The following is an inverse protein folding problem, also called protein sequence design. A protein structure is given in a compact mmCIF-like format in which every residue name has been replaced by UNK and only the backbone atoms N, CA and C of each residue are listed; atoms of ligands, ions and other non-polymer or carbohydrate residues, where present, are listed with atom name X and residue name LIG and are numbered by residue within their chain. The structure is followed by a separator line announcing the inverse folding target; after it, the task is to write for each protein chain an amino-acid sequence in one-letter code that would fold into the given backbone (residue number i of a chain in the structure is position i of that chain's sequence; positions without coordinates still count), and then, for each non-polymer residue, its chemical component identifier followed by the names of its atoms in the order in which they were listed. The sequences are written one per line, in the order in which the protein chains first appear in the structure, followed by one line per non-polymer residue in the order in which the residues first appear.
data_IF_771475818501
#
_entry.id   IF_771475818501
#
_cell.length_a   1.000
_cell.length_b   1.000
_cell.length_c   1.000
_cell.angle_alpha   90.00
_cell.angle_beta   90.00
_cell.angle_gamma   90.00
#
_symmetry.space_group_name_H-M   'P 1'
#
loop_
_entity.id
_entity.type
_entity.pdbx_description
1 polymer ?
#
# COMPACT_ATOMS: atom_id res chain seq x y z
N UNK A 1 6.34 82.37 64.17
CA UNK A 1 4.76 82.82 63.66
C UNK A 1 4.94 81.40 62.42
N UNK A 2 3.48 81.13 62.66
CA UNK A 2 2.54 80.42 61.41
C UNK A 2 3.40 79.25 60.58
N UNK A 3 3.21 78.06 60.16
CA UNK A 3 2.16 77.32 60.54
C UNK A 3 2.75 76.78 59.35
N UNK A 4 1.78 75.18 59.32
CA UNK A 4 0.75 74.30 59.25
C UNK A 4 0.95 73.16 58.95
N UNK A 5 1.16 71.84 59.24
CA UNK A 5 0.18 70.91 59.16
C UNK A 5 -0.33 70.86 57.27
N UNK A 6 -0.23 69.49 57.26
CA UNK A 6 -1.46 68.50 56.17
C UNK A 6 0.14 67.98 55.34
N UNK A 7 -0.59 66.72 55.97
CA UNK A 7 -1.43 65.28 55.51
C UNK A 7 -0.65 64.20 55.22
N UNK A 8 -0.94 63.40 56.15
CA UNK A 8 -0.14 61.71 56.15
C UNK A 8 -1.68 61.26 55.32
N UNK A 9 -1.80 60.90 54.22
CA UNK A 9 -3.30 60.36 54.21
C UNK A 9 -2.87 59.80 52.22
N UNK A 10 -2.01 59.01 51.84
CA UNK A 10 -1.90 58.73 50.48
C UNK A 10 -0.90 57.75 49.94
N UNK A 11 -0.52 56.90 50.70
CA UNK A 11 0.35 56.11 50.29
C UNK A 11 -0.04 54.24 51.18
N UNK A 12 -1.06 54.04 50.87
CA UNK A 12 -1.94 52.61 51.43
C UNK A 12 -2.88 51.95 50.26
N UNK A 13 -2.87 52.79 49.08
CA UNK A 13 -3.73 51.87 48.15
C UNK A 13 -3.17 51.59 46.85
N UNK A 14 -1.72 51.47 46.81
CA UNK A 14 -0.57 50.71 45.74
C UNK A 14 -0.07 49.76 45.81
N UNK A 15 -0.36 48.63 46.18
CA UNK A 15 0.05 47.76 47.28
C UNK A 15 -0.53 46.40 47.41
N UNK A 16 -1.50 46.46 46.24
CA UNK A 16 -2.44 44.47 45.90
C UNK A 16 -2.83 44.55 44.34
N UNK A 17 -2.28 45.25 43.36
CA UNK A 17 -2.10 44.98 42.64
C UNK A 17 -1.12 44.64 41.67
N UNK A 18 -0.18 43.55 41.91
CA UNK A 18 0.80 42.82 42.02
C UNK A 18 0.78 41.45 41.87
N UNK A 19 0.03 40.48 41.74
CA UNK A 19 0.40 38.99 42.45
C UNK A 19 -0.98 38.47 41.44
N UNK A 20 -0.84 38.95 40.02
CA UNK A 20 -1.86 37.42 39.06
C UNK A 20 -0.77 37.91 37.74
N UNK A 21 0.57 37.53 38.33
CA UNK A 21 1.41 36.22 37.17
C UNK A 21 0.82 34.84 37.07
N UNK A 22 -0.40 35.01 36.79
CA UNK A 22 -0.88 33.86 35.61
C UNK A 22 0.53 32.72 35.15
N UNK A 23 1.21 31.88 35.69
CA UNK A 23 1.78 30.97 34.82
C UNK A 23 0.51 30.76 34.34
N UNK A 24 0.80 31.26 32.66
CA UNK A 24 0.43 31.04 31.33
C UNK A 24 1.55 29.69 31.23
N UNK A 25 0.93 28.68 31.33
CA UNK A 25 1.19 27.49 30.34
C UNK A 25 1.32 27.92 29.32
N UNK A 26 2.58 28.16 28.67
CA UNK A 26 2.37 27.77 27.13
C UNK A 26 2.03 26.78 26.42
N UNK A 27 0.79 26.91 26.23
CA UNK A 27 0.04 25.95 25.12
C UNK A 27 1.17 25.45 24.12
N UNK A 28 1.38 24.39 24.54
CA UNK A 28 2.54 23.45 23.54
C UNK A 28 1.84 23.62 22.27
N UNK A 29 2.05 24.27 20.63
CA UNK A 29 1.38 24.09 19.74
C UNK A 29 1.21 23.06 19.03
N UNK A 30 -0.02 22.62 18.80
CA UNK A 30 -0.21 21.07 18.55
C UNK A 30 0.29 21.48 17.12
N UNK A 31 1.08 20.29 16.69
CA UNK A 31 1.63 19.65 15.43
C UNK A 31 0.86 18.20 15.18
N UNK A 32 1.50 18.37 13.73
CA UNK A 32 1.04 16.60 12.81
C UNK A 32 2.48 16.57 12.77
N UNK A 33 2.47 15.02 12.83
CA UNK A 33 3.77 14.25 12.50
C UNK A 33 3.67 13.33 11.47
N UNK A 34 3.51 12.95 11.08
CA UNK A 34 3.29 11.54 10.26
C UNK A 34 4.19 11.62 9.40
N UNK A 35 4.33 10.03 9.85
CA UNK A 35 5.37 8.71 9.01
C UNK A 35 4.53 8.01 8.02
N UNK A 36 5.13 8.54 6.76
CA UNK A 36 4.63 8.04 5.10
C UNK A 36 5.23 6.74 5.03
N UNK A 37 4.17 5.70 4.77
CA UNK A 37 4.52 4.23 4.52
C UNK A 37 5.35 4.48 2.98
N UNK A 38 4.35 5.08 1.88
CA UNK A 38 4.91 4.98 0.43
C UNK A 38 5.72 6.44 0.13
N UNK A 39 6.82 5.77 0.14
CA UNK A 39 8.14 6.65 -1.19
C UNK A 39 7.59 7.51 -2.48
N UNK A 40 6.76 7.04 -3.43
CA UNK A 40 6.50 7.47 -4.12
C UNK A 40 5.34 8.47 -4.20
N UNK A 41 5.24 8.06 -3.05
CA UNK A 41 4.06 9.87 -2.59
C UNK A 41 4.63 10.83 -2.18
N UNK A 42 5.73 10.75 -1.43
CA UNK A 42 6.79 11.38 -0.41
C UNK A 42 6.64 12.93 -0.92
N UNK A 43 6.81 13.62 -2.33
CA UNK A 43 6.69 14.52 -2.67
C UNK A 43 5.34 15.36 -2.16
N UNK A 44 4.68 14.95 -2.99
CA UNK A 44 2.93 14.79 -2.90
C UNK A 44 2.20 15.46 -1.64
N UNK A 45 3.01 14.04 -0.13
CA UNK A 45 2.58 14.50 0.84
C UNK A 45 3.24 15.95 1.53
N UNK A 46 4.71 16.34 1.45
CA UNK A 46 5.04 17.39 1.45
C UNK A 46 4.37 18.98 0.71
N UNK A 47 3.56 18.27 -0.25
CA UNK A 47 2.51 19.48 -0.41
C UNK A 47 1.44 19.39 -0.02
N UNK A 48 0.88 18.59 0.52
CA UNK A 48 -0.46 18.73 1.45
C UNK A 48 -0.09 19.29 2.75
N UNK A 49 0.83 18.92 3.37
CA UNK A 49 1.71 19.28 4.70
C UNK A 49 1.85 21.13 4.35
N UNK A 50 2.09 21.39 3.49
CA UNK A 50 2.62 22.84 3.19
C UNK A 50 1.07 23.75 2.69
N UNK A 51 0.28 23.00 1.94
CA UNK A 51 -1.18 23.48 1.78
C UNK A 51 -1.90 23.70 3.29
N UNK A 52 -2.00 22.32 4.18
CA UNK A 52 -3.08 22.65 5.69
C UNK A 52 -1.78 23.35 6.44
N UNK A 53 -0.62 23.52 6.45
CA UNK A 53 -0.19 24.52 7.51
C UNK A 53 -0.54 25.95 7.45
N UNK A 54 -0.69 26.33 5.81
CA UNK A 54 -1.03 27.94 4.90
C UNK A 54 -2.39 28.01 5.30
N UNK A 55 -3.75 27.12 5.54
CA UNK A 55 -4.80 26.99 5.85
C UNK A 55 -5.17 27.17 7.22
N UNK A 56 -4.35 26.66 7.94
CA UNK A 56 -4.88 26.44 9.09
C UNK A 56 -3.91 27.11 10.60
N UNK A 57 -2.72 27.42 10.09
CA UNK A 57 -1.37 27.54 10.75
C UNK A 57 -0.59 26.50 11.12
N UNK A 58 -1.34 25.50 11.57
CA UNK A 58 -1.24 23.78 12.30
C UNK A 58 0.34 23.34 11.77
N UNK A 59 1.36 23.22 11.93
CA UNK A 59 2.78 22.56 11.79
C UNK A 59 2.63 21.61 10.91
N UNK A 60 2.65 20.29 9.86
CA UNK A 60 2.63 19.01 9.55
C UNK A 60 3.95 19.11 9.34
N UNK A 61 4.71 18.11 9.46
CA UNK A 61 6.08 17.47 9.60
C UNK A 61 5.59 15.72 8.55
N UNK A 62 6.26 15.67 7.55
CA UNK A 62 6.37 14.52 6.76
C UNK A 62 7.79 13.65 6.88
N UNK A 63 7.68 12.30 7.66
CA UNK A 63 8.94 11.67 7.28
C UNK A 63 8.21 10.51 6.31
N UNK A 64 8.90 9.94 5.48
CA UNK A 64 8.90 9.04 4.29
C UNK A 64 9.79 7.95 4.81
N UNK A 65 9.32 6.69 5.26
CA UNK A 65 10.23 5.75 5.43
C UNK A 65 11.25 5.60 3.79
N UNK A 66 12.21 4.65 3.56
CA UNK A 66 12.62 4.29 2.60
C UNK A 66 11.94 2.84 2.05
N UNK A 67 11.70 2.18 0.98
CA UNK A 67 11.34 1.37 0.40
C UNK A 67 11.69 -0.05 1.44
N UNK A 68 10.86 -1.19 1.93
CA UNK A 68 11.06 -2.12 2.59
C UNK A 68 12.14 -1.70 4.19
N UNK A 69 11.60 -0.78 4.49
CA UNK A 69 13.06 -0.26 6.06
C UNK A 69 11.47 0.62 6.75
N UNK A 70 10.18 0.64 6.68
CA UNK A 70 9.24 1.10 7.44
C UNK A 70 8.86 0.52 8.42
N UNK A 71 9.04 -0.66 8.96
CA UNK A 71 8.67 -1.36 10.74
C UNK A 71 10.15 -0.74 11.11
N UNK A 72 11.08 -0.70 10.85
CA UNK A 72 12.18 -0.17 11.46
C UNK A 72 12.39 0.94 11.50
N UNK A 73 12.08 2.27 10.77
CA UNK A 73 12.11 3.48 11.19
C UNK A 73 10.86 3.76 11.60
N UNK A 74 9.80 3.30 11.83
CA UNK A 74 8.70 3.48 12.87
C UNK A 74 9.32 3.02 14.38
N UNK A 75 9.85 1.71 14.74
CA UNK A 75 10.72 1.62 15.70
C UNK A 75 11.44 2.63 16.39
N UNK A 76 11.96 2.69 15.42
CA UNK A 76 12.85 3.95 16.21
C UNK A 76 12.15 5.41 16.00
N UNK A 77 11.45 5.75 15.54
CA UNK A 77 10.94 7.25 15.63
C UNK A 77 10.15 6.78 16.77
N UNK A 78 8.98 5.87 16.80
CA UNK A 78 7.88 5.90 18.13
C UNK A 78 8.77 6.02 19.39
N UNK A 79 9.97 5.59 19.67
CA UNK A 79 10.89 5.61 20.42
C UNK A 79 11.45 6.89 20.95
N UNK A 80 10.91 8.29 20.09
CA UNK A 80 12.07 9.44 20.23
C UNK A 80 10.63 10.10 21.10
N UNK A 81 11.48 11.37 21.57
CA UNK A 81 11.07 12.50 22.97
C UNK A 81 9.41 13.07 21.97
N UNK A 82 10.01 12.94 20.69
CA UNK A 82 8.59 13.65 19.72
C UNK A 82 8.53 12.92 18.81
N UNK A 83 8.00 11.75 19.07
CA UNK A 83 6.92 10.78 17.98
C UNK A 83 6.15 10.98 17.00
N UNK A 84 6.12 10.15 15.99
CA UNK A 84 5.04 10.38 14.98
C UNK A 84 3.64 10.64 15.67
N UNK A 85 2.73 11.65 15.50
CA UNK A 85 1.49 11.57 15.97
C UNK A 85 0.18 10.76 14.79
N UNK A 86 1.10 10.68 13.60
CA UNK A 86 0.19 9.77 12.60
C UNK A 86 1.21 8.91 12.65
N UNK A 87 0.84 7.20 12.39
CA UNK A 87 1.55 6.33 11.27
C UNK A 87 1.04 5.30 11.09
N UNK A 88 1.32 4.66 10.14
CA UNK A 88 0.98 3.37 9.57
C UNK A 88 0.88 2.08 9.69
N UNK A 89 -0.11 1.13 9.52
CA UNK A 89 -0.06 -0.39 9.85
C UNK A 89 -0.41 -1.35 9.03
N UNK A 90 0.13 -1.86 8.53
CA UNK A 90 -0.61 -2.87 7.31
C UNK A 90 -1.15 -4.23 7.66
N UNK A 91 -2.17 -3.38 8.98
CA UNK A 91 -3.22 -5.10 9.22
C UNK A 91 -3.57 -5.10 10.52
N UNK A 92 -4.80 -6.23 11.02
CA UNK A 92 -4.70 -6.81 12.30
C UNK A 92 -3.46 -7.84 13.13
N UNK A 93 -2.14 -7.88 11.84
CA UNK A 93 -1.16 -8.48 12.38
C UNK A 93 0.14 -7.50 13.39
N UNK A 94 -0.29 -6.03 12.38
CA UNK A 94 0.46 -5.47 12.84
C UNK A 94 -0.04 -4.38 14.19
N UNK A 95 -1.21 -4.42 13.63
CA UNK A 95 -1.98 -3.88 14.89
C UNK A 95 -1.74 -4.65 16.39
N UNK A 96 -1.44 -5.96 16.23
CA UNK A 96 -0.77 -6.50 17.81
C UNK A 96 0.47 -6.08 18.27
N UNK A 97 0.89 -5.79 17.07
CA UNK A 97 2.39 -5.33 17.46
C UNK A 97 2.52 -3.60 18.00
N UNK A 98 1.58 -3.07 17.54
CA UNK A 98 1.20 -1.33 17.59
C UNK A 98 0.37 -0.94 18.70
N UNK A 99 -0.87 -2.23 19.14
CA UNK A 99 -2.01 -1.34 19.94
C UNK A 99 -1.77 -0.50 20.98
N UNK A 100 -0.57 -0.88 21.86
CA UNK A 100 -0.35 0.31 22.75
C UNK A 100 -0.12 2.21 22.19
N UNK A 101 0.35 1.96 21.06
CA UNK A 101 0.59 3.22 20.58
C UNK A 101 -0.98 3.62 19.63
N UNK A 102 -2.15 3.06 19.44
CA UNK A 102 -3.40 3.45 18.73
C UNK A 102 -4.39 4.20 19.32
N UNK A 103 -4.63 5.44 19.12
CA UNK A 103 -6.02 5.63 19.64
C UNK A 103 -6.89 5.06 19.10
N UNK A 104 -8.06 4.94 20.32
CA UNK A 104 -9.09 4.24 19.35
C UNK A 104 -9.41 5.76 18.79
N UNK A 105 -10.54 5.14 17.41
CA UNK A 105 -11.25 6.81 16.46
C UNK A 105 -12.67 6.21 16.35
N UNK A 106 -12.83 5.69 17.12
CA UNK A 106 -14.95 4.92 17.11
C UNK A 106 -15.82 6.33 17.05
N UNK A 107 -15.28 6.99 17.69
CA UNK A 107 -15.94 8.26 17.76
C UNK A 107 -15.37 9.42 16.73
N UNK A 108 -14.72 8.98 16.03
CA UNK A 108 -14.14 10.45 14.72
C UNK A 108 -15.14 10.38 13.42
N UNK A 109 -15.30 11.49 12.72
CA UNK A 109 -16.10 11.37 11.46
C UNK A 109 -14.90 10.73 10.96
N UNK A 110 -13.64 10.48 10.86
CA UNK A 110 -13.22 9.52 9.35
C UNK A 110 -13.64 8.23 9.77
N UNK A 111 -14.38 7.64 10.93
CA UNK A 111 -14.61 6.07 10.76
C UNK A 111 -15.99 6.76 10.74
N UNK A 112 -17.18 7.38 10.63
CA UNK A 112 -17.99 7.62 9.86
C UNK A 112 -18.38 7.67 8.68
N UNK A 113 -17.49 8.14 7.76
CA UNK A 113 -17.35 8.26 6.50
C UNK A 113 -16.88 6.99 5.81
N UNK A 114 -16.54 6.00 6.58
CA UNK A 114 -16.11 4.84 5.63
C UNK A 114 -17.39 4.35 5.17
N UNK A 115 -17.24 4.18 3.62
CA UNK A 115 -18.54 3.44 3.02
C UNK A 115 -18.69 2.02 3.65
N UNK A 116 -17.45 1.24 3.79
CA UNK A 116 -17.51 -0.05 4.61
C UNK A 116 -16.56 -0.17 5.59
N UNK A 117 -17.69 0.14 7.01
CA UNK A 117 -17.08 0.39 7.96
C UNK A 117 -16.01 -1.10 8.67
N UNK A 118 -16.24 -2.01 8.08
CA UNK A 118 -15.54 -3.88 8.19
C UNK A 118 -14.03 -3.10 7.81
N UNK A 119 -13.80 -2.62 7.03
CA UNK A 119 -12.53 -2.40 6.34
C UNK A 119 -11.95 -2.01 7.21
N UNK A 120 -11.94 -1.52 8.58
CA UNK A 120 -11.36 -0.47 9.69
C UNK A 120 -10.63 -1.41 10.61
N UNK A 121 -9.67 -1.88 11.39
CA UNK A 121 -8.70 -2.14 12.09
C UNK A 121 -9.12 -1.94 13.16
N UNK A 122 -10.25 -3.07 13.75
CA UNK A 122 -10.89 -2.93 15.16
C UNK A 122 -11.13 -3.79 15.97
N UNK A 123 -11.83 -4.38 17.20
CA UNK A 123 -12.15 -5.22 17.61
C UNK A 123 -13.62 -4.74 18.92
N UNK A 124 -13.32 -6.07 19.44
CA UNK A 124 -14.85 -5.36 20.44
C UNK A 124 -14.78 -4.14 21.11
N UNK A 125 -13.49 -3.91 21.21
CA UNK A 125 -13.17 -2.51 22.21
C UNK A 125 -12.71 -1.29 21.64
N UNK A 126 -13.28 -1.06 20.26
CA UNK A 126 -12.83 0.39 19.49
C UNK A 126 -12.00 -0.45 18.07
N UNK A 127 -11.96 1.02 17.13
CA UNK A 127 -11.41 1.20 16.21
C UNK A 127 -9.90 2.11 16.34
N UNK A 128 -8.98 1.26 15.43
CA UNK A 128 -7.90 1.69 16.04
C UNK A 128 -6.71 1.91 14.49
N UNK A 129 -7.33 1.43 13.80
CA UNK A 129 -6.59 1.61 11.68
C UNK A 129 -7.94 1.96 11.66
N UNK A 130 -8.12 3.24 10.27
CA UNK A 130 -8.28 3.49 9.89
C UNK A 130 -7.81 3.31 8.15
N UNK A 131 -8.65 2.78 7.04
CA UNK A 131 -7.98 2.34 5.46
C UNK A 131 -8.01 3.87 5.59
N UNK A 132 -6.98 4.51 4.21
CA UNK A 132 -7.03 5.57 4.01
C UNK A 132 -6.89 5.56 2.24
N UNK A 133 -6.94 4.60 1.57
CA UNK A 133 -6.62 4.18 0.32
C UNK A 133 -7.02 2.82 0.14
N UNK A 134 -7.98 2.48 -0.93
CA UNK A 134 -8.19 1.53 -1.79
C UNK A 134 -7.50 1.44 -2.67
N UNK A 135 -6.87 0.10 -3.35
CA UNK A 135 -5.86 0.08 -4.27
C UNK A 135 -5.82 -1.38 -4.63
N UNK A 136 -5.54 -1.67 -5.96
CA UNK A 136 -6.02 -2.86 -6.69
C UNK A 136 -4.48 -3.26 -8.06
N UNK A 137 -3.85 -4.12 -7.52
CA UNK A 137 -2.95 -5.09 -8.22
C UNK A 137 -3.84 -6.36 -9.25
N UNK A 138 -2.66 -6.43 -10.48
CA UNK A 138 -2.39 -7.25 -11.51
C UNK A 138 -1.56 -6.99 -12.32
N UNK A 139 -1.62 -7.72 -13.67
CA UNK A 139 -0.88 -7.33 -14.47
C UNK A 139 -0.72 -6.67 -15.58
N UNK A 140 -0.11 -5.30 -15.55
CA UNK A 140 -0.43 -4.48 -16.00
C UNK A 140 0.71 -4.57 -17.77
N UNK A 141 -0.62 -4.24 -18.39
CA UNK A 141 0.41 -4.31 -19.70
C UNK A 141 0.07 -2.91 -20.83
N UNK A 142 0.57 -2.49 -21.85
CA UNK A 142 0.85 -1.41 -23.08
C UNK A 142 -0.27 -2.02 -23.95
N UNK A 143 -1.08 -1.23 -24.51
CA UNK A 143 -2.17 -1.73 -24.82
C UNK A 143 -1.63 -1.71 -26.85
N UNK A 144 -0.64 -0.42 -27.09
CA UNK A 144 -0.63 -0.48 -28.12
C UNK A 144 0.82 -1.50 -28.58
N UNK A 145 1.63 -1.78 -27.41
CA UNK A 145 2.29 -3.39 -27.66
C UNK A 145 1.30 -4.89 -28.16
N UNK A 146 0.20 -4.63 -27.65
CA UNK A 146 -0.39 -5.97 -27.48
C UNK A 146 -1.00 -5.69 -29.05
N UNK A 147 -1.60 -4.35 -29.40
CA UNK A 147 -2.22 -4.55 -30.91
C UNK A 147 -1.43 -4.72 -31.77
N UNK A 148 0.13 -4.21 -31.62
CA UNK A 148 1.10 -4.48 -32.46
C UNK A 148 1.27 -6.06 -32.77
N UNK A 149 1.14 -6.69 -31.20
CA UNK A 149 1.45 -8.14 -31.77
C UNK A 149 0.09 -9.03 -32.28
N UNK A 150 -1.00 -8.47 -31.98
CA UNK A 150 -2.58 -9.10 -32.31
C UNK A 150 -1.94 -8.82 -34.36
N UNK A 151 -2.03 -7.57 -34.56
CA UNK A 151 -1.53 -7.33 -36.19
C UNK A 151 -0.45 -8.35 -37.01
N UNK A 152 0.15 -8.56 -35.92
CA UNK A 152 1.23 -10.17 -36.84
C UNK A 152 0.48 -10.83 -37.12
N UNK A 153 1.02 -11.44 -38.86
CA UNK A 153 0.63 -12.29 -39.30
C UNK A 153 1.42 -13.78 -38.99
N UNK A 154 2.57 -13.30 -38.57
CA UNK A 154 3.14 -14.38 -37.93
C UNK A 154 2.65 -15.31 -36.91
N UNK A 155 1.81 -14.70 -35.80
CA UNK A 155 1.64 -15.21 -34.41
C UNK A 155 0.70 -16.46 -34.53
N UNK A 156 0.30 -17.08 -33.58
CA UNK A 156 0.30 -18.51 -33.57
C UNK A 156 -1.11 -18.49 -33.06
N UNK A 157 -1.41 -17.48 -31.94
CA UNK A 157 -2.51 -17.04 -31.15
C UNK A 157 -3.70 -17.01 -32.18
N UNK A 158 -5.14 -17.34 -31.95
CA UNK A 158 -6.51 -16.53 -33.06
C UNK A 158 -6.75 -15.82 -31.80
N UNK A 159 -6.31 -14.99 -30.98
CA UNK A 159 -7.35 -14.03 -30.16
C UNK A 159 -6.95 -12.67 -30.92
N UNK A 160 -7.77 -11.87 -30.80
CA UNK A 160 -8.02 -10.55 -31.48
C UNK A 160 -8.21 -9.28 -30.18
N UNK A 161 -7.93 -9.41 -29.56
CA UNK A 161 -7.30 -8.58 -28.03
C UNK A 161 -7.37 -9.35 -27.28
N UNK A 162 -6.85 -8.23 -26.24
CA UNK A 162 -6.70 -8.89 -24.62
C UNK A 162 -7.60 -9.58 -24.10
N UNK A 163 -9.47 -8.85 -24.26
CA UNK A 163 -10.54 -9.72 -23.53
C UNK A 163 -10.74 -10.82 -23.94
N UNK A 164 -9.85 -11.76 -25.11
CA UNK A 164 -9.89 -12.92 -25.26
C UNK A 164 -8.98 -14.03 -24.11
N UNK A 165 -7.69 -12.94 -23.09
CA UNK A 165 -7.63 -13.41 -22.15
C UNK A 165 -7.79 -13.41 -20.85
N UNK A 166 -8.75 -14.47 -20.59
CA UNK A 166 -9.25 -14.82 -19.43
C UNK A 166 -8.78 -15.85 -18.70
N UNK A 167 -8.29 -16.61 -18.77
CA UNK A 167 -7.51 -17.58 -17.65
C UNK A 167 -6.33 -17.89 -18.15
N UNK A 168 -5.60 -18.45 -17.35
CA UNK A 168 -3.75 -18.77 -17.33
C UNK A 168 -3.61 -19.57 -19.07
N UNK A 169 -4.34 -20.53 -19.37
CA UNK A 169 -3.58 -21.22 -20.52
C UNK A 169 -3.69 -20.21 -21.69
N UNK A 170 -4.37 -19.02 -21.74
CA UNK A 170 -4.52 -18.49 -22.52
C UNK A 170 -3.59 -17.59 -22.69
N UNK A 171 -3.25 -16.61 -21.56
CA UNK A 171 -2.57 -15.79 -21.13
C UNK A 171 -0.98 -16.65 -21.05
N UNK A 172 -0.56 -18.27 -20.84
CA UNK A 172 0.69 -18.42 -21.29
C UNK A 172 0.69 -18.89 -22.47
N UNK A 173 -0.22 -19.03 -23.44
CA UNK A 173 -0.03 -18.90 -24.86
C UNK A 173 0.40 -18.14 -25.13
N UNK A 174 -0.64 -16.80 -25.05
CA UNK A 174 -0.11 -15.65 -25.55
C UNK A 174 1.06 -14.72 -25.18
N UNK A 175 1.81 -14.90 -24.01
CA UNK A 175 3.53 -14.46 -23.66
C UNK A 175 4.41 -15.75 -24.39
N UNK A 176 3.87 -17.17 -24.72
CA UNK A 176 5.09 -18.01 -24.89
C UNK A 176 4.85 -17.38 -26.63
N UNK A 177 3.84 -17.17 -27.25
CA UNK A 177 4.34 -16.61 -28.74
C UNK A 177 4.58 -14.96 -28.95
N UNK A 178 4.20 -14.51 -28.05
CA UNK A 178 4.99 -13.23 -27.74
C UNK A 178 6.83 -13.15 -27.74
N UNK A 179 6.93 -14.21 -27.05
CA UNK A 179 8.28 -14.24 -26.94
C UNK A 179 9.12 -14.96 -27.95
N UNK A 180 8.80 -15.71 -28.87
CA UNK A 180 9.30 -15.75 -29.92
C UNK A 180 8.82 -14.92 -31.22
N UNK A 181 8.43 -13.80 -30.69
CA UNK A 181 8.29 -12.06 -31.60
C UNK A 181 8.72 -11.10 -31.24
N UNK A 182 9.73 -11.17 -29.56
CA UNK A 182 10.32 -9.95 -29.12
C UNK A 182 10.91 -8.95 -30.30
N UNK A 183 11.81 -9.16 -31.47
CA UNK A 183 12.27 -8.29 -32.74
C UNK A 183 10.94 -7.55 -33.35
N UNK A 184 10.29 -8.62 -33.77
CA UNK A 184 8.98 -7.60 -34.49
C UNK A 184 8.10 -7.02 -33.49
N UNK A 185 8.47 -6.98 -32.32
CA UNK A 185 7.72 -6.19 -31.42
C UNK A 185 8.65 -4.99 -30.85
N UNK A 186 9.78 -5.07 -31.02
CA UNK A 186 10.57 -4.02 -30.48
C UNK A 186 10.76 -4.84 -28.93
N UNK A 187 10.52 -5.06 -28.28
CA UNK A 187 10.76 -5.68 -27.15
C UNK A 187 12.13 -6.46 -27.02
N UNK A 188 12.41 -6.05 -25.27
CA UNK A 188 13.94 -7.10 -25.01
C UNK A 188 13.22 -8.65 -23.60
N UNK A 189 11.83 -8.43 -23.66
CA UNK A 189 11.19 -9.56 -22.72
C UNK A 189 9.80 -8.93 -22.53
N UNK A 190 8.82 -10.22 -22.23
CA UNK A 190 7.47 -10.02 -22.34
C UNK A 190 7.07 -9.37 -20.84
N UNK A 191 8.23 -9.99 -20.10
CA UNK A 191 7.86 -8.54 -18.53
C UNK A 191 8.86 -8.70 -18.28
N UNK A 192 8.24 -7.02 -17.59
CA UNK A 192 9.48 -6.57 -17.05
C UNK A 192 10.04 -7.29 -15.57
N UNK A 193 10.96 -6.70 -15.50
CA UNK A 193 11.99 -8.03 -14.00
C UNK A 193 11.50 -7.76 -12.78
N UNK A 194 10.82 -8.62 -12.41
CA UNK A 194 10.93 -8.69 -10.63
C UNK A 194 11.65 -8.91 -9.72
N UNK A 195 11.96 -7.85 -9.15
CA UNK A 195 12.86 -8.15 -7.84
C UNK A 195 13.10 -9.41 -7.25
N UNK A 196 14.08 -9.84 -6.30
CA UNK A 196 14.56 -10.50 -5.63
C UNK A 196 15.54 -9.62 -4.42
N UNK A 197 15.82 -8.45 -4.56
CA UNK A 197 16.68 -7.49 -3.98
C UNK A 197 15.30 -7.57 -2.42
N UNK A 198 16.34 -7.96 -0.94
CA UNK A 198 15.42 -7.53 0.04
C UNK A 198 14.87 -5.98 0.15
N UNK A 199 13.55 -6.32 0.32
CA UNK A 199 12.90 -5.50 0.45
C UNK A 199 11.95 -4.61 -0.36
N UNK A 200 12.74 -5.19 -2.27
CA UNK A 200 11.80 -5.05 -3.27
C UNK A 200 11.09 -6.14 -3.83
N UNK A 201 11.27 -7.10 -3.10
CA UNK A 201 10.88 -9.02 -3.58
C UNK A 201 9.13 -9.18 -3.24
N UNK A 202 8.68 -8.02 -2.44
CA UNK A 202 7.18 -7.89 -2.11
C UNK A 202 6.07 -8.59 -3.21
N UNK A 203 6.60 -7.90 -4.63
CA UNK A 203 5.60 -8.65 -5.42
C UNK A 203 5.64 -9.96 -5.08
N UNK A 204 6.64 -10.85 -5.12
CA UNK A 204 6.63 -12.48 -5.29
C UNK A 204 5.98 -12.90 -3.63
N UNK A 205 6.47 -12.68 -2.60
CA UNK A 205 6.09 -13.26 -1.18
C UNK A 205 4.73 -12.53 -0.82
N UNK A 206 4.70 -11.44 -1.42
CA UNK A 206 3.11 -10.99 -0.45
C UNK A 206 1.76 -11.05 -1.70
N UNK A 207 2.07 -10.08 -3.24
CA UNK A 207 0.57 -10.10 -4.01
C UNK A 207 0.68 -11.18 -4.86
N UNK A 208 1.85 -11.92 -5.34
CA UNK A 208 1.46 -13.37 -5.77
C UNK A 208 1.38 -14.30 -4.86
N UNK A 209 1.68 -14.68 -3.66
CA UNK A 209 1.32 -15.22 -3.05
C UNK A 209 0.34 -15.02 -2.43
N UNK A 210 -0.13 -14.19 -2.12
CA UNK A 210 -1.65 -13.84 -2.01
C UNK A 210 -2.74 -14.52 -2.70
N UNK A 211 -2.90 -14.80 -4.25
CA UNK A 211 -3.69 -15.54 -4.86
C UNK A 211 -3.71 -16.91 -4.39
N UNK A 212 -2.84 -17.73 -4.29
CA UNK A 212 -2.84 -18.95 -3.68
C UNK A 212 -3.60 -19.23 -2.22
N UNK A 213 -3.33 -18.12 -1.29
CA UNK A 213 -3.63 -18.11 0.17
C UNK A 213 -5.25 -17.75 0.26
N UNK A 214 -5.42 -16.71 -0.72
CA UNK A 214 -6.95 -16.58 -0.72
C UNK A 214 -7.75 -17.81 -1.81
N UNK A 215 -7.47 -18.53 -2.06
CA UNK A 215 -8.17 -19.27 -2.70
C UNK A 215 -8.20 -20.87 -1.95
N UNK A 216 -7.15 -20.95 -0.99
CA UNK A 216 -7.20 -21.87 0.19
C UNK A 216 -8.00 -21.19 1.13
N UNK A 217 -8.16 -19.99 1.68
CA UNK A 217 -9.08 -19.75 2.55
C UNK A 217 -10.86 -19.64 2.08
N UNK A 218 -10.49 -19.25 0.70
CA UNK A 218 -12.45 -19.42 0.45
C UNK A 218 -13.18 -20.72 0.52
N UNK A 219 -12.01 -21.08 -0.04
CA UNK A 219 -12.29 -22.93 -0.22
C UNK A 219 -12.62 -23.17 1.06
N UNK A 220 -11.57 -23.36 2.09
CA UNK A 220 -12.14 -23.53 3.66
C UNK A 220 -12.62 -22.31 4.41
N UNK A 221 -13.19 -21.50 3.81
CA UNK A 221 -14.62 -20.83 4.55
C UNK A 221 -14.08 -20.09 5.45
N UNK A 222 -12.50 -19.69 5.71
CA UNK A 222 -11.90 -19.04 6.62
C UNK A 222 -11.33 -17.56 6.51
N UNK A 223 -10.87 -16.84 7.44
CA UNK A 223 -10.25 -15.18 7.05
C UNK A 223 -8.76 -15.50 7.61
N UNK A 224 -7.91 -16.53 8.05
CA UNK A 224 -6.79 -16.29 8.76
C UNK A 224 -6.69 -18.27 9.10
N UNK A 225 -5.50 -18.66 8.98
CA UNK A 225 -5.01 -20.28 9.72
C UNK A 225 -3.66 -20.10 10.30
N UNK A 226 -3.54 -21.36 11.46
CA UNK A 226 -2.01 -20.85 12.16
C UNK A 226 -1.14 -22.12 11.18
N UNK A 227 -1.48 -22.93 10.42
CA UNK A 227 -1.10 -24.04 9.50
C UNK A 227 -1.67 -23.51 8.09
N UNK A 228 -0.70 -23.67 6.88
CA UNK A 228 -1.36 -23.43 5.50
C UNK A 228 -0.99 -24.83 4.58
N UNK A 229 -2.14 -25.46 4.39
CA UNK A 229 -1.88 -26.60 3.59
C UNK A 229 -1.17 -26.22 2.01
N UNK A 230 -0.91 -24.83 1.32
CA UNK A 230 -0.53 -24.47 -0.06
C UNK A 230 -1.07 -25.14 -0.88
N UNK A 231 -2.15 -25.67 -0.91
CA UNK A 231 -3.04 -25.90 -1.70
C UNK A 231 -2.91 -26.18 -3.57
N UNK A 232 -2.79 -24.67 -3.55
CA UNK A 232 -3.00 -23.98 -4.64
C UNK A 232 -1.47 -23.73 -4.93
N UNK A 233 -0.30 -24.56 -4.55
CA UNK A 233 0.77 -24.37 -4.81
C UNK A 233 1.55 -24.66 -6.18
N UNK A 234 1.13 -25.28 -6.92
CA UNK A 234 0.98 -25.83 -8.43
C UNK A 234 0.84 -24.40 -9.68
N UNK A 235 -0.64 -23.97 -8.69
CA UNK A 235 -0.79 -22.62 -9.64
C UNK A 235 0.20 -20.90 -9.59
N UNK A 236 0.42 -21.20 -8.00
CA UNK A 236 1.32 -20.51 -7.83
C UNK A 236 2.73 -20.12 -8.74
N UNK A 237 3.33 -22.07 -8.60
CA UNK A 237 4.12 -21.99 -9.61
C UNK A 237 4.06 -22.03 -10.90
N UNK A 238 2.79 -21.79 -11.41
CA UNK A 238 2.27 -21.79 -12.97
C UNK A 238 2.87 -20.33 -13.06
N UNK A 239 2.14 -19.85 -12.60
CA UNK A 239 2.32 -18.00 -12.88
C UNK A 239 3.77 -17.29 -12.81
N UNK A 240 4.19 -17.98 -11.51
CA UNK A 240 5.51 -17.39 -10.97
C UNK A 240 6.82 -18.14 -12.29
N UNK A 241 7.03 -19.33 -12.94
CA UNK A 241 7.65 -19.86 -14.19
C UNK A 241 7.47 -18.76 -15.63
N UNK A 242 5.92 -18.66 -15.41
CA UNK A 242 5.49 -17.69 -16.77
C UNK A 242 6.46 -16.38 -16.74
N UNK A 243 6.40 -15.16 -15.64
CA UNK A 243 7.53 -14.45 -15.74
C UNK A 243 8.51 -14.29 -15.31
N UNK A 244 9.00 -15.51 -14.82
CA UNK A 244 10.25 -15.39 -15.08
C UNK A 244 11.36 -16.23 -15.86
N UNK A 245 10.63 -17.04 -16.96
CA UNK A 245 10.92 -17.73 -18.28
C UNK A 245 11.03 -16.63 -19.31
N UNK A 246 9.89 -15.41 -18.90
CA UNK A 246 9.79 -14.68 -20.40
C UNK A 246 10.15 -12.99 -19.67
N UNK A 247 10.71 -12.96 -18.70
CA UNK A 247 11.52 -12.08 -17.85
C UNK A 247 12.46 -11.26 -19.35
N UNK A 248 12.74 -10.24 -19.31
CA UNK A 248 13.61 -8.86 -19.86
C UNK A 248 14.75 -9.52 -19.53
N UNK A 249 15.09 -9.81 -17.79
CA UNK A 249 16.36 -10.09 -16.86
C UNK A 249 16.24 -11.14 -16.64
N UNK A 250 17.64 -11.92 -16.86
CA UNK A 250 17.74 -13.15 -16.44
C UNK A 250 17.54 -13.47 -15.03
N UNK A 251 17.23 -14.84 -14.34
CA UNK A 251 17.27 -14.99 -12.98
C UNK A 251 17.96 -14.73 -12.14
N UNK A 252 19.55 -14.72 -12.53
CA UNK A 252 20.30 -14.84 -11.46
C UNK A 252 20.99 -12.91 -11.20
N UNK A 253 20.34 -12.46 -11.74
CA UNK A 253 20.40 -10.96 -12.20
C UNK A 253 19.04 -10.22 -11.56
N UNK A 254 18.34 -10.68 -11.35
CA UNK A 254 16.98 -10.23 -10.57
C UNK A 254 17.05 -9.57 -9.03
N UNK A 255 18.07 -9.91 -8.27
CA UNK A 255 18.22 -9.58 -7.14
C UNK A 255 19.18 -8.57 -7.19
N UNK A 256 19.81 -8.10 -8.67
CA UNK A 256 20.47 -6.92 -8.21
C UNK A 256 19.46 -5.42 -8.97
N UNK A 257 18.14 -6.05 -9.21
CA UNK A 257 17.04 -5.06 -9.49
C UNK A 257 16.21 -4.46 -8.49
N UNK A 258 15.58 -3.25 -9.21
CA UNK A 258 14.42 -2.83 -7.88
C UNK A 258 13.24 -2.32 -8.59
N UNK A 259 12.40 -1.92 -8.05
CA UNK A 259 10.85 -1.85 -8.23
C UNK A 259 10.77 -0.72 -9.61
N UNK A 260 11.57 0.20 -9.38
CA UNK A 260 11.84 1.34 -10.48
C UNK A 260 12.79 0.75 -11.33
N UNK A 261 13.71 -0.31 -11.78
CA UNK A 261 14.10 -0.70 -12.82
C UNK A 261 13.29 -1.28 -13.72
N UNK A 262 11.91 -1.97 -13.01
CA UNK A 262 10.70 -2.87 -13.66
C UNK A 262 10.05 -1.65 -14.15
N UNK A 263 9.73 -0.27 -13.45
CA UNK A 263 9.20 0.99 -14.48
C UNK A 263 9.30 1.15 -15.37
N UNK A 264 10.72 1.56 -15.04
CA UNK A 264 11.70 1.83 -16.66
C UNK A 264 11.88 0.88 -17.79
N UNK A 265 12.04 0.32 -17.41
CA UNK A 265 11.77 -1.22 -18.34
C UNK A 265 10.15 -1.40 -18.71
N UNK A 266 9.40 -1.41 -18.31
CA UNK A 266 7.97 -1.08 -19.14
C UNK A 266 7.75 0.72 -19.70
N UNK A 267 8.04 1.56 -18.89
CA UNK A 267 7.59 2.73 -19.82
C UNK A 267 8.66 3.02 -20.96
N UNK A 268 9.59 2.86 -20.77
CA UNK A 268 10.73 2.71 -22.24
C UNK A 268 10.09 1.71 -22.99
N UNK A 269 9.77 1.04 -23.13
CA UNK A 269 9.14 -0.13 -23.96
C UNK A 269 9.67 -1.31 -24.10
N UNK A 270 10.87 -1.49 -23.55
CA UNK A 270 11.45 -2.71 -23.33
C UNK A 270 10.51 -4.24 -22.97
N UNK A 271 9.14 -3.89 -22.32
CA UNK A 271 8.61 -4.91 -22.17
C UNK A 271 7.16 -4.59 -22.14
N UNK A 272 6.25 -6.02 -22.58
CA UNK A 272 4.69 -5.70 -22.84
C UNK A 272 4.19 -5.54 -22.03
N UNK A 273 4.56 -6.07 -20.39
CA UNK A 273 3.82 -6.59 -19.53
C UNK A 273 4.57 -5.86 -17.76
N UNK A 274 3.99 -5.62 -16.97
CA UNK A 274 4.65 -6.04 -15.36
C UNK A 274 3.70 -6.47 -14.89
N UNK A 275 3.70 -7.06 -13.24
CA UNK A 275 3.45 -6.92 -12.24
C UNK A 275 3.22 -5.87 -11.17
N UNK A 276 2.30 -4.98 -10.99
CA UNK A 276 2.18 -4.07 -10.49
C UNK A 276 0.58 -3.70 -9.88
N UNK A 277 0.37 -2.48 -9.23
CA UNK A 277 -0.85 -1.86 -8.76
C UNK A 277 -1.28 -0.55 -9.24
N UNK A 278 -2.19 0.04 -9.16
CA UNK A 278 -2.75 1.51 -9.87
C UNK A 278 -1.83 2.42 -9.22
N UNK A 279 -0.94 1.96 -8.00
CA UNK A 279 0.20 3.39 -7.84
C UNK A 279 1.55 3.35 -8.75
N UNK A 280 1.71 2.50 -9.37
CA UNK A 280 2.95 2.08 -10.81
C UNK A 280 3.01 3.83 -11.40
N UNK A 281 1.14 3.91 -11.94
CA UNK A 281 1.12 5.22 -12.88
C UNK A 281 2.00 6.11 -12.76
N UNK A 282 2.06 6.79 -11.54
CA UNK A 282 2.21 7.85 -11.03
C UNK A 282 4.38 7.59 -11.40
N UNK A 283 4.89 6.38 -10.87
CA UNK A 283 6.49 6.13 -11.40
C UNK A 283 6.23 5.93 -12.85
N UNK A 284 5.73 5.39 -13.33
CA UNK A 284 6.13 4.96 -14.90
C UNK A 284 5.63 6.54 -15.82
N UNK A 285 4.59 7.47 -15.32
CA UNK A 285 4.09 8.35 -16.05
C UNK A 285 5.73 9.60 -16.15
N UNK A 286 6.30 9.61 -15.06
CA UNK A 286 7.74 10.52 -14.63
C UNK A 286 8.60 10.37 -15.25
N UNK A 287 8.98 8.66 -15.80
CA UNK A 287 10.19 8.65 -16.61
C UNK A 287 10.26 9.45 -18.15
N UNK A 288 12.04 9.36 -17.66
CA UNK A 288 12.52 10.16 -18.54
C UNK A 288 12.49 9.23 -19.70
N UNK A 289 11.83 9.46 -21.48
CA UNK A 289 11.78 9.01 -22.21
C UNK A 289 10.35 7.65 -21.99
N UNK A 290 9.85 7.79 -21.32
CA UNK A 290 8.15 7.28 -21.03
C UNK A 290 7.37 7.03 -22.74
N UNK A 291 7.28 6.30 -22.62
CA UNK A 291 6.73 5.51 -24.05
C UNK A 291 5.22 5.30 -24.00
N UNK A 292 4.85 4.91 -23.00
CA UNK A 292 3.07 3.87 -22.42
C UNK A 292 2.44 5.50 -22.27
N UNK A 293 1.39 6.05 -22.89
CA UNK A 293 0.42 6.70 -22.42
C UNK A 293 -0.53 6.71 -22.06
N UNK A 294 -1.20 7.01 -21.25
CA UNK A 294 -2.31 7.14 -20.21
C UNK A 294 -3.40 6.04 -20.72
N UNK A 295 -3.65 6.00 -22.02
CA UNK A 295 -4.84 5.69 -22.42
C UNK A 295 -4.55 4.28 -22.83
N UNK A 296 -3.14 4.10 -23.02
CA UNK A 296 -2.87 2.46 -23.74
C UNK A 296 -2.34 1.52 -22.48
N UNK A 297 -2.01 2.15 -21.31
CA UNK A 297 -1.86 1.46 -20.27
C UNK A 297 -2.92 0.55 -19.41
N UNK A 298 -3.61 -0.76 -19.46
CA UNK A 298 -3.99 -1.14 -18.88
C UNK A 298 -3.64 -2.65 -17.71
N UNK A 299 -4.78 -2.97 -17.03
CA UNK A 299 -4.87 -4.55 -16.09
C UNK A 299 -5.28 -5.23 -16.75
N UNK A 300 -4.61 -6.75 -16.54
CA UNK A 300 -5.44 -7.68 -16.82
C UNK A 300 -5.33 -8.15 -15.42
N UNK A 301 -6.22 -9.14 -15.32
CA UNK A 301 -5.90 -9.88 -13.63
C UNK A 301 -5.29 -10.94 -13.56
N UNK A 302 -4.19 -11.30 -12.36
CA UNK A 302 -3.27 -12.47 -12.69
C UNK A 302 -3.71 -13.76 -12.45
N UNK A 303 -4.19 -14.15 -13.76
CA UNK A 303 -4.41 -16.00 -13.91
C UNK A 303 -3.58 -16.87 -13.43
N UNK A 304 -3.92 -17.95 -12.35
CA UNK A 304 -3.01 -19.09 -12.18
C UNK A 304 -3.58 -20.56 -12.84
N UNK A 305 -4.43 -20.26 -13.48
CA UNK A 305 -4.96 -22.16 -13.40
C UNK A 305 -6.12 -22.37 -12.53
N UNK A 306 -6.88 -21.55 -11.81
CA UNK A 306 -7.53 -22.08 -10.69
C UNK A 306 -8.94 -22.35 -11.46
N UNK A 307 -9.99 -22.91 -11.00
CA UNK A 307 -11.09 -23.27 -12.03
C UNK A 307 -11.48 -22.06 -11.48
N UNK A 308 -12.45 -22.14 -12.80
CA UNK A 308 -13.65 -20.40 -12.64
C UNK A 308 -12.88 -19.19 -13.22
N UNK A 309 -11.60 -19.14 -12.89
CA UNK A 309 -10.94 -17.81 -12.66
C UNK A 309 -11.25 -16.83 -14.09
N UNK A 310 -12.34 -17.34 -15.05
CA UNK A 310 -12.81 -16.38 -16.46
C UNK A 310 -13.01 -15.42 -15.56
N UNK A 311 -13.90 -15.33 -14.53
CA UNK A 311 -14.47 -14.43 -13.98
C UNK A 311 -13.54 -13.67 -13.03
N UNK A 312 -12.60 -13.95 -12.49
CA UNK A 312 -11.27 -13.51 -11.74
C UNK A 312 -11.57 -12.01 -12.09
N UNK A 313 -11.58 -10.97 -11.34
CA UNK A 313 -11.39 -9.82 -11.42
C UNK A 313 -9.84 -9.25 -11.25
N UNK A 314 -9.05 -8.16 -10.28
CA UNK A 314 -8.13 -7.56 -9.74
C UNK A 314 -7.54 -7.98 -8.39
N UNK A 315 -6.85 -8.19 -7.73
CA UNK A 315 -6.65 -8.19 -6.38
C UNK A 315 -6.82 -6.72 -5.89
N UNK A 316 -8.15 -6.33 -4.89
CA UNK A 316 -8.04 -4.86 -4.54
C UNK A 316 -8.40 -5.16 -3.00
N UNK A 317 -8.03 -4.46 -2.42
CA UNK A 317 -8.37 -4.19 -1.04
C UNK A 317 -7.82 -3.55 -0.50
N UNK A 318 -6.86 -2.75 0.99
CA UNK A 318 -6.04 -2.14 1.03
C UNK A 318 -5.31 -2.54 2.70
N UNK A 319 -4.08 -1.92 2.42
CA UNK A 319 -2.85 -2.95 3.34
C UNK A 319 -2.42 -1.87 4.59
N UNK A 320 -2.52 -0.74 3.99
CA UNK A 320 -1.83 0.49 4.93
C UNK A 320 -3.43 1.76 5.83
N UNK A 321 -3.28 1.41 7.02
CA UNK A 321 -4.39 1.79 8.17
C UNK A 321 -3.59 3.10 8.68
N UNK A 322 -4.07 4.01 8.59
CA UNK A 322 -3.80 5.14 9.33
C UNK A 322 -3.92 5.15 10.72
N UNK A 323 -3.13 5.21 11.61
CA UNK A 323 -3.02 5.44 13.28
C UNK A 323 -2.92 6.68 14.00
N UNK A 324 -3.58 7.36 14.95
CA UNK A 324 -3.43 8.10 15.36
C UNK A 324 -2.58 7.74 17.03
N UNK A 325 -1.36 8.30 17.79
CA UNK A 325 -0.59 8.13 18.36
C UNK A 325 -1.17 8.39 19.81
N UNK A 326 -1.46 7.56 20.54
CA UNK A 326 -1.77 7.81 21.38
C UNK A 326 -1.39 8.18 22.78
N UNK A 327 0.49 8.26 22.25
CA UNK A 327 1.15 8.28 23.52
C UNK A 327 1.51 9.69 22.83
N UNK A 328 0.82 10.23 22.03
CA UNK A 328 0.96 11.80 22.00
C UNK A 328 0.45 12.74 22.91
N UNK A 329 0.20 14.44 22.98
CA UNK A 329 -0.76 14.93 23.60
C UNK A 329 -1.91 14.61 22.97
N UNK A 330 -2.61 14.83 23.99
CA UNK A 330 -4.46 15.37 23.44
C UNK A 330 -4.56 16.71 22.04
N UNK A 331 -3.40 17.45 21.93
CA UNK A 331 -4.02 18.75 21.45
C UNK A 331 -3.03 17.66 19.96
N UNK A 332 -1.78 17.45 19.88
CA UNK A 332 -1.12 16.42 18.68
C UNK A 332 -2.20 15.47 18.14
N UNK A 333 -3.15 14.80 18.90
CA UNK A 333 -4.26 13.43 18.28
C UNK A 333 -5.06 13.94 17.73
N UNK A 334 -5.88 15.77 18.09
CA UNK A 334 -7.08 16.35 18.27
C UNK A 334 -6.40 16.85 16.47
N UNK A 335 -5.11 17.45 16.72
CA UNK A 335 -4.62 18.23 15.42
C UNK A 335 -4.53 16.95 14.18
N UNK A 336 -3.86 15.93 14.46
CA UNK A 336 -3.89 14.92 13.77
C UNK A 336 -5.21 14.39 12.88
N UNK A 337 -5.88 13.98 13.83
CA UNK A 337 -7.05 13.84 13.78
C UNK A 337 -8.10 15.17 12.57
N UNK A 338 -7.84 16.41 13.04
CA UNK A 338 -8.34 16.84 12.09
C UNK A 338 -7.95 17.42 10.62
N UNK A 339 -6.38 17.14 10.22
CA UNK A 339 -5.80 16.78 9.44
C UNK A 339 -5.88 16.61 8.47
N UNK A 340 -6.61 15.07 9.17
CA UNK A 340 -6.82 13.94 8.20
C UNK A 340 -8.54 14.20 7.95
N UNK A 341 -9.39 14.70 8.60
CA UNK A 341 -10.65 15.02 8.30
C UNK A 341 -10.55 15.94 7.19
N UNK A 342 -10.04 17.32 7.26
CA UNK A 342 -9.53 18.20 6.46
C UNK A 342 -8.81 17.56 4.81
N UNK A 343 -7.91 16.65 4.94
CA UNK A 343 -7.76 15.60 3.92
C UNK A 343 -8.93 15.25 2.85
N UNK A 344 -9.81 14.15 3.61
CA UNK A 344 -10.62 13.55 3.25
C UNK A 344 -11.57 14.71 3.10
N UNK A 345 -12.38 15.56 3.67
CA UNK A 345 -13.43 16.25 3.95
C UNK A 345 -13.69 17.56 2.74
N UNK A 346 -12.21 18.15 3.00
CA UNK A 346 -12.43 19.75 2.30
C UNK A 346 -12.17 19.45 0.70
N UNK A 347 -12.67 20.29 0.20
CA UNK A 347 -12.43 20.55 -1.51
C UNK A 347 -10.84 20.43 -1.95
N UNK A 348 -10.27 21.49 -0.96
CA UNK A 348 -8.75 21.54 -1.49
C UNK A 348 -7.90 19.67 -1.00
N UNK A 349 -8.54 19.16 0.23
CA UNK A 349 -7.87 17.89 0.21
C UNK A 349 -8.30 16.87 -0.50
N UNK A 350 -9.72 16.47 -0.83
CA UNK A 350 -10.13 16.17 -1.79
C UNK A 350 -9.39 15.81 -2.98
N UNK A 351 -9.21 17.11 -3.78
CA UNK A 351 -8.18 17.17 -4.82
C UNK A 351 -6.95 16.67 -4.72
N UNK A 352 -6.36 16.89 -3.51
CA UNK A 352 -4.69 16.40 -3.26
C UNK A 352 -4.79 14.37 -3.59
N UNK A 353 -6.15 14.06 -2.83
CA UNK A 353 -6.32 12.80 -2.73
C UNK A 353 -6.36 11.95 -4.22
N UNK A 354 -7.41 12.49 -4.87
CA UNK A 354 -7.75 12.18 -6.17
C UNK A 354 -6.32 12.59 -7.05
N UNK A 355 -6.48 13.50 -7.43
CA UNK A 355 -5.39 14.09 -8.51
C UNK A 355 -4.34 14.01 -8.34
N UNK A 356 -3.53 14.35 -7.05
CA UNK A 356 -2.21 14.28 -6.41
C UNK A 356 -1.86 13.00 -6.16
N UNK A 357 -2.27 12.31 -5.79
CA UNK A 357 -1.92 11.11 -4.94
C UNK A 357 -2.74 9.74 -5.57
N UNK A 358 -3.74 9.96 -6.81
CA UNK A 358 -4.06 9.27 -7.23
C UNK A 358 -4.51 7.76 -6.55
N UNK A 359 -5.69 8.17 -5.13
CA UNK A 359 -5.77 7.45 -4.56
C UNK A 359 -7.67 7.18 -4.84
N UNK A 360 -7.75 6.17 -4.55
CA UNK A 360 -8.64 5.78 -4.39
C UNK A 360 -9.73 6.22 -3.09
N UNK A 361 -10.69 6.72 -2.58
CA UNK A 361 -11.01 6.80 -1.25
C UNK A 361 -11.99 5.93 -0.61
N UNK A 362 -11.82 5.49 0.82
CA UNK A 362 -12.52 4.95 1.11
C UNK A 362 -13.79 5.37 1.50
N UNK A 363 -13.96 6.50 1.67
CA UNK A 363 -14.86 7.54 2.52
C UNK A 363 -15.97 7.94 1.23
N UNK A 364 -16.69 8.47 2.03
CA UNK A 364 -18.65 8.15 1.14
C UNK A 364 -18.63 9.98 1.27
N UNK A 365 -17.23 10.66 1.45
CA UNK A 365 -17.16 12.02 1.29
C UNK A 365 -16.68 12.33 -0.04
N UNK A 366 -16.66 12.12 -0.96
CA UNK A 366 -15.94 11.67 -2.74
C UNK A 366 -17.20 11.03 -3.25
N UNK A 367 -17.67 11.80 -4.30
CA UNK A 367 -18.94 11.62 -5.14
C UNK A 367 -17.93 11.11 -6.17
N UNK A 368 -18.75 10.06 -7.22
CA UNK A 368 -18.08 9.59 -8.43
C UNK A 368 -17.50 10.51 -9.17
N UNK A 369 -18.03 11.84 -9.29
CA UNK A 369 -16.87 12.66 -10.57
C UNK A 369 -15.74 13.29 -9.64
N UNK A 370 -15.64 12.81 -8.61
CA UNK A 370 -14.47 12.47 -7.64
C UNK A 370 -13.51 11.84 -7.83
N UNK A 371 -13.39 11.00 -8.34
CA UNK A 371 -12.92 9.81 -8.72
C UNK A 371 -11.34 9.75 -9.30
N UNK A 372 -9.93 9.55 -8.86
CA UNK A 372 -8.66 9.65 -9.31
C UNK A 372 -8.30 9.48 -11.09
N UNK A 373 -7.72 11.00 -11.38
CA UNK A 373 -7.61 10.86 -13.06
C UNK A 373 -6.24 9.85 -13.18
N UNK A 374 -5.97 9.48 -12.61
CA UNK A 374 -4.98 8.05 -12.89
C UNK A 374 -5.44 6.87 -13.78
N UNK A 375 -5.37 6.75 -14.82
CA UNK A 375 -5.71 5.84 -15.56
C UNK A 375 -5.55 4.27 -14.79
N UNK A 376 -4.86 3.85 -14.32
CA UNK A 376 -4.66 2.43 -13.81
C UNK A 376 -6.04 2.75 -13.00
N UNK A 377 -6.01 3.73 -11.78
CA UNK A 377 -6.92 3.71 -10.55
C UNK A 377 -8.15 3.47 -10.92
N UNK A 378 -8.62 4.50 -11.99
CA UNK A 378 -9.86 4.17 -12.35
C UNK A 378 -10.16 2.87 -13.28
N UNK A 379 -9.43 2.16 -13.64
CA UNK A 379 -9.69 0.57 -13.58
C UNK A 379 -10.07 0.15 -12.99
N UNK A 380 -9.33 0.00 -11.61
CA UNK A 380 -9.33 -0.55 -10.91
C UNK A 380 -10.49 -0.37 -9.83
N UNK A 381 -11.65 1.00 -10.03
CA UNK A 381 -12.70 1.75 -9.48
C UNK A 381 -13.89 0.82 -10.52
N UNK A 382 -13.54 0.28 -12.06
CA UNK A 382 -14.30 -0.55 -13.28
C UNK A 382 -14.61 -1.70 -12.64
N UNK A 383 -13.47 -2.13 -11.88
CA UNK A 383 -13.27 -3.80 -11.51
C UNK A 383 -14.28 -3.64 -10.32
N UNK A 384 -14.22 -2.74 -9.76
CA UNK A 384 -15.01 -3.12 -8.57
C UNK A 384 -16.33 -2.80 -8.39
N UNK A 385 -16.50 -1.73 -9.82
CA UNK A 385 -18.27 -1.87 -9.99
C UNK A 385 -18.81 -3.00 -10.96
N UNK A 386 -17.92 -3.68 -11.66
CA UNK A 386 -18.50 -4.89 -12.38
C UNK A 386 -18.86 -6.43 -11.61
N UNK A 387 -20.50 -6.42 -11.28
CA UNK A 387 -20.96 -7.58 -10.74
C UNK A 387 -20.71 -8.63 -11.14
N UNK A 388 -19.73 -8.80 -12.82
CA UNK A 388 -20.01 -9.84 -13.49
C UNK A 388 -18.30 -10.52 -12.89
N UNK A 389 -17.66 -9.68 -11.97
CA UNK A 389 -16.40 -10.37 -11.98
C UNK A 389 -16.06 -10.73 -10.49
N UNK A 390 -15.40 -11.64 -9.99
CA UNK A 390 -15.14 -11.64 -8.37
C UNK A 390 -13.42 -11.07 -8.22
N UNK A 391 -13.51 -9.65 -7.48
CA UNK A 391 -12.63 -9.24 -7.30
C UNK A 391 -11.40 -10.50 -6.20
N UNK A 392 -10.09 -10.35 -6.10
CA UNK A 392 -9.47 -11.27 -4.92
C UNK A 392 -8.71 -10.54 -4.24
N UNK A 393 -9.52 -10.77 -2.59
CA UNK A 393 -8.83 -9.94 -1.53
C UNK A 393 -7.74 -9.62 -0.92
N UNK A 394 -7.18 -9.07 -0.26
CA UNK A 394 -6.08 -8.89 -0.06
C UNK A 394 -5.57 -9.74 1.48
N UNK A 395 -5.82 -11.26 1.40
CA UNK A 395 -5.26 -11.85 2.38
C UNK A 395 -3.90 -12.01 3.18
N UNK A 396 -3.08 -11.32 2.39
CA UNK A 396 -1.61 -11.16 2.91
C UNK A 396 -1.69 -10.30 4.10
N UNK A 397 -3.06 -9.50 4.53
CA UNK A 397 -2.41 -9.22 5.45
C UNK A 397 -2.16 -9.79 6.96
N UNK A 398 -2.90 -11.19 6.35
CA UNK A 398 -3.13 -11.81 7.49
C UNK A 398 -1.75 -12.78 7.76
N UNK A 399 -0.58 -12.32 6.68
CA UNK A 399 0.45 -13.26 6.78
C UNK A 399 1.80 -13.06 7.70
N UNK A 400 2.39 -13.98 8.34
CA UNK A 400 2.61 -14.12 9.89
C UNK A 400 3.30 -13.33 10.02
N UNK A 401 4.65 -12.91 9.10
CA UNK A 401 5.77 -11.80 9.54
C UNK A 401 6.57 -11.56 8.40
N UNK A 402 7.51 -10.61 8.45
CA UNK A 402 8.40 -10.05 8.02
C UNK A 402 9.57 -11.14 7.51
N UNK A 403 10.18 -11.86 8.87
CA UNK A 403 10.73 -13.40 8.49
C UNK A 403 10.50 -13.92 7.52
N UNK A 404 9.03 -14.38 7.61
CA UNK A 404 8.61 -15.39 6.92
C UNK A 404 8.89 -15.09 5.02
N UNK A 405 7.85 -13.41 5.51
CA UNK A 405 8.37 -13.25 3.96
C UNK A 405 9.98 -13.61 3.27
N UNK A 406 11.02 -12.44 3.83
CA UNK A 406 12.40 -12.85 3.13
C UNK A 406 12.37 -14.52 3.14
N UNK A 407 12.30 -15.21 4.18
CA UNK A 407 12.30 -16.67 4.12
C UNK A 407 12.01 -17.31 2.74
N UNK A 408 10.67 -17.05 2.42
CA UNK A 408 9.90 -17.58 1.19
C UNK A 408 10.49 -16.43 0.07
N UNK A 409 10.95 -15.34 -0.09
CA UNK A 409 11.73 -14.81 -0.78
C UNK A 409 13.15 -15.25 -1.24
N UNK A 410 13.69 -15.52 -0.79
CA UNK A 410 15.18 -16.33 -0.71
C UNK A 410 14.44 -17.74 -1.14
N UNK A 411 13.92 -18.55 -0.78
CA UNK A 411 13.37 -19.78 -1.15
C UNK A 411 13.51 -19.97 -2.52
N UNK A 412 12.44 -18.68 -3.18
CA UNK A 412 11.97 -18.78 -4.33
C UNK A 412 13.05 -18.15 -5.42
N UNK A 413 14.43 -17.61 -4.74
CA UNK A 413 15.54 -17.06 -5.71
C UNK A 413 16.47 -18.26 -5.47
N UNK A 414 16.04 -19.14 -5.25
CA UNK A 414 16.99 -20.37 -5.07
C UNK A 414 16.78 -21.52 -6.31
N UNK A 415 15.33 -21.24 -5.95
CA UNK A 415 14.45 -22.32 -7.32
C UNK A 415 14.62 -21.54 -8.28
N UNK A 416 14.67 -20.21 -8.69
CA UNK A 416 14.89 -19.28 -10.01
C UNK A 416 16.24 -20.30 -10.30
N UNK A 417 17.55 -19.76 -9.34
CA UNK A 417 18.61 -20.05 -9.91
C UNK A 417 18.94 -21.68 -9.75
N UNK A 418 18.11 -22.70 -9.56
CA UNK A 418 18.11 -23.78 -9.65
C UNK A 418 18.89 -24.44 -9.07
N UNK A 419 19.29 -23.87 -7.61
CA UNK A 419 20.02 -24.43 -6.37
C UNK A 419 19.16 -25.08 -5.42
N UNK A 420 17.62 -25.35 -5.48
CA UNK A 420 16.82 -25.77 -4.94
C UNK A 420 15.67 -26.66 -5.80
N UNK A 421 14.67 -27.56 -5.92
CA UNK A 421 13.67 -28.19 -6.13
C UNK A 421 12.53 -27.34 -5.54
N UNK A 422 11.31 -27.28 -6.38
CA UNK A 422 9.94 -26.76 -5.89
C UNK A 422 9.29 -27.42 -4.97
N UNK A 423 9.68 -28.84 -4.93
CA UNK A 423 9.12 -29.74 -3.52
C UNK A 423 9.71 -28.38 -2.12
N UNK A 424 11.07 -28.78 -1.91
CA UNK A 424 11.69 -27.93 -0.92
C UNK A 424 11.11 -26.45 -0.89
N UNK A 425 10.56 -25.83 -1.66
CA UNK A 425 10.03 -24.05 -1.63
C UNK A 425 9.18 -24.58 -1.30
N UNK A 426 7.98 -25.59 -1.54
CA UNK A 426 6.72 -25.13 -0.63
C UNK A 426 7.34 -26.06 0.85
N UNK A 427 8.04 -26.99 1.06
CA UNK A 427 8.14 -27.54 2.41
C UNK A 427 8.47 -26.58 3.54
N UNK A 428 9.30 -25.59 2.87
CA UNK A 428 10.21 -24.49 3.65
C UNK A 428 9.09 -23.53 3.90
N UNK A 429 8.38 -23.52 2.71
CA UNK A 429 6.72 -22.52 3.20
C UNK A 429 6.07 -22.40 4.11
N UNK A 430 5.77 -23.63 3.81
CA UNK A 430 4.72 -24.55 4.99
C UNK A 430 5.40 -24.24 6.62
N UNK A 431 6.71 -24.83 6.84
CA UNK A 431 7.21 -24.59 7.71
C UNK A 431 7.45 -23.61 8.64
N UNK A 432 7.85 -22.42 7.81
CA UNK A 432 7.85 -21.23 8.18
C UNK A 432 6.91 -20.40 8.35
N UNK A 433 5.93 -20.97 7.67
CA UNK A 433 3.82 -19.94 7.61
C UNK A 433 4.03 -20.24 9.38
N UNK A 434 3.78 -21.78 9.93
CA UNK A 434 3.28 -22.50 10.59
C UNK A 434 4.27 -21.36 11.92
N UNK A 435 5.55 -22.03 11.64
CA UNK A 435 6.34 -21.19 12.70
C UNK A 435 6.39 -20.07 13.33
N UNK A 436 6.34 -19.29 12.53
CA UNK A 436 5.80 -18.08 12.68
C UNK A 436 4.55 -17.45 13.04
N UNK A 437 3.76 -18.02 12.69
CA UNK A 437 1.80 -17.94 13.32
C UNK A 437 1.91 -18.54 14.95
N UNK A 438 2.70 -19.42 15.38
CA UNK A 438 2.66 -19.82 16.44
C UNK A 438 3.78 -18.56 17.53
N UNK A 439 4.72 -18.01 17.04
CA UNK A 439 5.19 -16.74 17.85
C UNK A 439 4.49 -15.48 17.82
N UNK A 440 3.48 -15.26 16.95
CA UNK A 440 2.22 -14.44 17.17
C UNK A 440 1.19 -15.09 17.86
N UNK A 441 0.99 -16.06 18.17
CA UNK A 441 0.34 -16.37 19.29
C UNK A 441 0.44 -16.44 20.86
N UNK A 442 1.91 -16.89 20.51
CA UNK A 442 2.89 -16.71 21.61
C UNK A 442 3.01 -15.28 22.37
N UNK A 443 3.21 -14.37 21.95
CA UNK A 443 3.00 -12.96 22.16
C UNK A 443 2.08 -12.20 22.40
N UNK A 444 0.75 -12.66 21.79
CA UNK A 444 -0.36 -12.44 22.19
C UNK A 444 -1.16 -12.98 23.54
N UNK A 445 -0.72 -13.76 24.17
CA UNK A 445 -0.59 -14.67 25.39
C UNK A 445 0.29 -13.55 26.68
N UNK A 446 1.15 -13.51 26.47
CA UNK A 446 2.13 -12.68 27.15
C UNK A 446 2.06 -11.28 27.56
N UNK A 447 1.05 -10.57 26.52
CA UNK A 447 0.57 -8.92 26.46
C UNK A 447 -1.01 -9.37 27.12
N UNK A 448 -1.39 -10.13 27.52
CA UNK A 448 -2.52 -10.08 28.23
C UNK A 448 -2.81 -10.43 29.75
#
# INVERSE_FOLDING_TARGET
MKGKFLIVFGLFFCLVLGMFTGCGQKEEEARVYYLNYKPEAADTWEEIAKAYEAETGIQVRILTAASGSYEQTLKSEIAKQMPPTLFQINGPVDYEKWKNYCRDLSDTQLYSWLIEPDMAVKNEKGVYGIPYVVEGYGIIYNDDIMQKYFSLSTRKTDFESMDDVNNFDKLRSLVEDMSCHLEELGIEGVFASTSFSEGEDWRWHTHLLNLPVYYEFSQKGVADEEELDFSYEENFKNIFDLYINNSCTDCKELASKTVDDSMEEFATGKTAMVQNGNWAWNQIARIDGNQVKAEDVKFLPIYTGVSGEEKQGLCIGTESYICVNSIASEADQQASIAFLEWLYGSETGKKYVTDSLGFISPFNTFSYEESPNDPLARQVVSYMSDSSRKTVNWDFTTFPSQRFKVEFGNSLYAYCKGETDWEKVVESMKQSWASEKALLLEDGKENK
#
